data_IF_041960489274
#
_entry.id   IF_041960489274
#
_cell.length_a   1.000
_cell.length_b   1.000
_cell.length_c   1.000
_cell.angle_alpha   90.00
_cell.angle_beta   90.00
_cell.angle_gamma   90.00
#
_symmetry.space_group_name_H-M   'P 1'
#
loop_
_entity.id
_entity.type
_entity.pdbx_description
1 polymer ?
#
# COMPACT_ATOMS: atom_id res chain seq x y z
N UNK A 1 -9.57 -3.81 4.02
CA UNK A 1 -9.37 -4.10 2.69
C UNK A 1 -8.12 -4.15 2.46
N UNK A 2 -6.52 -4.71 2.02
CA UNK A 2 -5.51 -4.41 2.16
C UNK A 2 -4.74 -5.14 0.63
N UNK A 3 -3.61 -4.47 0.78
CA UNK A 3 -2.75 -4.63 -0.33
C UNK A 3 -2.94 -6.31 -0.72
N UNK A 4 -3.32 -7.16 0.24
CA UNK A 4 -2.56 -8.53 0.03
C UNK A 4 -4.32 -8.90 -0.49
N UNK A 5 -5.23 -8.68 -0.12
CA UNK A 5 -6.23 -8.94 -0.57
C UNK A 5 -6.39 -9.05 -2.74
N UNK A 6 -5.35 -8.25 -3.01
CA UNK A 6 -5.77 -7.84 -4.50
C UNK A 6 -4.29 -8.49 -4.93
N UNK A 7 -3.26 -8.03 -4.32
CA UNK A 7 -1.40 -8.41 -4.62
C UNK A 7 -1.13 -10.16 -4.83
N UNK A 8 -1.82 -10.95 -3.51
CA UNK A 8 -0.78 -11.85 -3.06
C UNK A 8 -0.60 -13.28 -3.88
N UNK A 9 -0.41 -13.14 -5.43
CA UNK A 9 -0.23 -13.52 -6.25
C UNK A 9 0.46 -13.15 -7.14
N UNK A 10 1.93 -12.68 -7.18
CA UNK A 10 2.73 -11.81 -8.37
C UNK A 10 2.71 -12.21 -9.72
N UNK A 11 2.19 -11.57 -10.79
CA UNK A 11 2.00 -12.46 -12.13
C UNK A 11 3.69 -12.17 -13.06
N UNK A 12 3.45 -12.98 -13.93
CA UNK A 12 4.43 -12.31 -14.37
C UNK A 12 4.47 -10.51 -15.03
N UNK A 13 3.57 -10.02 -15.33
CA UNK A 13 3.06 -8.67 -15.55
C UNK A 13 3.96 -7.92 -14.42
N UNK A 14 3.02 -8.56 -13.13
CA UNK A 14 3.46 -7.74 -11.93
C UNK A 14 4.93 -7.71 -11.21
N UNK A 15 6.08 -8.89 -11.77
CA UNK A 15 7.17 -8.76 -11.40
C UNK A 15 8.04 -7.91 -12.64
N UNK A 16 7.76 -8.11 -14.15
CA UNK A 16 8.02 -7.42 -15.07
C UNK A 16 8.27 -5.74 -14.73
N UNK A 17 6.78 -5.46 -14.59
CA UNK A 17 6.38 -3.80 -13.95
C UNK A 17 7.17 -3.12 -12.64
N UNK A 18 7.68 -4.27 -11.43
CA UNK A 18 8.41 -4.55 -10.44
C UNK A 18 9.51 -3.62 -10.61
N UNK A 19 10.06 -4.91 -11.61
CA UNK A 19 11.35 -4.83 -12.23
C UNK A 19 11.94 -3.29 -13.12
N UNK A 20 10.94 -2.97 -13.85
CA UNK A 20 11.28 -1.67 -14.23
C UNK A 20 11.09 -0.40 -13.00
N UNK A 21 9.94 -0.47 -12.35
CA UNK A 21 9.45 0.60 -11.46
C UNK A 21 10.87 0.48 -10.56
N UNK A 22 11.21 -0.94 -10.35
CA UNK A 22 12.38 -0.41 -8.95
C UNK A 22 13.92 -0.69 -9.72
N UNK A 23 14.65 -1.22 -10.95
CA UNK A 23 15.55 -1.32 -12.10
C UNK A 23 16.19 0.10 -12.33
N UNK A 24 14.98 0.94 -12.99
CA UNK A 24 15.32 1.78 -13.92
C UNK A 24 14.61 3.26 -13.49
N UNK A 25 13.91 3.68 -12.70
CA UNK A 25 13.52 4.75 -12.06
C UNK A 25 14.15 4.95 -10.97
N UNK A 26 14.22 6.74 -10.65
CA UNK A 26 14.85 7.34 -9.57
C UNK A 26 13.75 7.48 -8.91
N UNK A 27 13.81 7.39 -7.35
CA UNK A 27 12.86 8.00 -6.46
C UNK A 27 11.92 9.35 -6.85
N UNK A 28 13.08 10.54 -7.17
CA UNK A 28 12.51 11.84 -7.79
C UNK A 28 11.51 11.12 -9.08
N UNK A 29 11.64 10.76 -9.89
CA UNK A 29 11.25 10.34 -11.07
C UNK A 29 10.02 10.12 -10.55
N UNK A 30 9.55 8.88 -9.72
CA UNK A 30 8.69 8.11 -9.30
C UNK A 30 7.99 9.02 -8.61
N UNK A 31 8.75 10.41 -7.31
CA UNK A 31 7.73 11.04 -6.79
C UNK A 31 6.92 12.15 -7.74
N UNK A 32 7.82 12.54 -9.11
CA UNK A 32 7.46 13.80 -9.90
C UNK A 32 5.93 13.58 -10.44
N UNK A 33 5.65 12.34 -11.07
CA UNK A 33 4.39 11.70 -11.62
C UNK A 33 3.84 12.18 -11.03
N UNK A 34 2.78 12.68 -11.93
CA UNK A 34 1.48 13.41 -11.88
C UNK A 34 0.59 12.61 -12.37
N UNK A 35 0.78 10.99 -13.24
CA UNK A 35 -0.40 10.31 -14.17
C UNK A 35 0.70 9.15 -13.74
N UNK A 36 -0.69 8.08 -14.06
CA UNK A 36 -0.22 6.35 -14.11
C UNK A 36 1.06 6.00 -14.67
N UNK A 37 1.03 6.95 -16.15
CA UNK A 37 2.32 6.73 -17.47
C UNK A 37 4.02 7.59 -17.17
N UNK A 38 3.58 8.11 -15.90
CA UNK A 38 4.52 8.88 -15.63
C UNK A 38 6.32 8.14 -15.25
N UNK A 39 5.99 7.39 -14.67
CA UNK A 39 7.15 6.23 -14.65
C UNK A 39 6.62 4.80 -15.05
N UNK A 40 7.71 4.00 -15.78
CA UNK A 40 8.02 2.82 -16.21
C UNK A 40 7.55 1.91 -14.99
N UNK A 41 6.35 0.92 -15.55
CA UNK A 41 5.60 0.04 -14.88
C UNK A 41 4.79 0.84 -13.21
N UNK A 42 4.80 1.84 -13.41
CA UNK A 42 3.69 3.06 -12.31
C UNK A 42 2.41 2.18 -12.84
N UNK A 43 2.08 2.76 -14.29
CA UNK A 43 0.70 2.28 -14.33
C UNK A 43 0.14 1.19 -13.92
N UNK A 44 0.88 -0.14 -14.21
CA UNK A 44 0.48 -1.44 -13.57
C UNK A 44 0.21 -1.83 -12.40
N UNK A 45 0.86 -0.94 -11.29
CA UNK A 45 0.23 -0.89 -9.76
C UNK A 45 -1.13 0.25 -9.60
N UNK A 46 -1.03 1.41 -10.58
CA UNK A 46 -2.04 2.23 -10.34
C UNK A 46 -3.40 1.61 -11.10
N UNK A 47 -3.48 0.54 -12.01
CA UNK A 47 -4.66 -0.10 -12.57
C UNK A 47 -4.72 -1.11 -11.73
N UNK A 48 -4.02 -1.92 -10.85
CA UNK A 48 -3.51 -3.07 -9.64
C UNK A 48 -4.70 -2.32 -8.68
N UNK A 49 -4.17 -1.07 -7.78
CA UNK A 49 -4.40 -0.65 -6.73
C UNK A 49 -5.72 0.06 -6.92
N UNK A 50 -5.35 0.53 -7.87
CA UNK A 50 -7.29 1.40 -8.23
C UNK A 50 -8.21 0.77 -8.74
N UNK A 51 -8.10 0.13 -9.71
CA UNK A 51 -9.42 -0.89 -10.60
C UNK A 51 -9.06 -2.19 -10.12
N UNK A 52 -8.70 -3.01 -9.69
CA UNK A 52 -8.89 -4.82 -9.27
C UNK A 52 -8.97 -3.97 -7.62
N UNK A 53 -8.87 -3.40 -6.89
CA UNK A 53 -9.36 -3.15 -5.33
C UNK A 53 -10.85 -2.70 -5.71
N UNK A 54 -10.90 -1.85 -6.52
CA UNK A 54 -12.36 -1.51 -6.70
C UNK A 54 -13.09 -2.36 -7.11
N UNK A 55 -13.01 -3.12 -8.13
CA UNK A 55 -13.61 -4.75 -8.49
C UNK A 55 -13.66 -5.52 -7.33
N UNK A 56 -13.07 -5.57 -6.69
CA UNK A 56 -12.70 -6.50 -5.33
C UNK A 56 -13.85 -5.58 -4.32
N UNK A 57 -14.04 -4.67 -3.82
CA UNK A 57 -14.81 -3.97 -2.78
C UNK A 57 -15.99 -3.92 -3.70
N UNK A 58 -16.83 -4.17 -4.78
CA UNK A 58 -18.00 -4.02 -5.23
C UNK A 58 -18.14 -5.93 -5.17
N UNK A 59 -17.24 -6.63 -5.31
CA UNK A 59 -17.66 -7.74 -4.43
C UNK A 59 -17.70 -8.30 -3.82
N UNK A 60 -16.89 -7.35 -2.60
CA UNK A 60 -17.39 -7.71 -1.19
C UNK A 60 -18.36 -7.44 -0.73
N UNK A 61 -18.79 -5.83 -1.51
CA UNK A 61 -20.41 -5.56 -0.59
C UNK A 61 -21.45 -5.93 -1.56
N UNK A 62 -21.08 -6.93 -2.53
CA UNK A 62 -22.42 -7.22 -2.92
C UNK A 62 -23.76 -7.81 -2.66
N UNK A 63 -23.49 -8.16 -1.59
CA UNK A 63 -23.92 -9.60 -0.73
C UNK A 63 -24.52 -8.44 0.42
N UNK A 64 -23.97 -7.83 1.12
CA UNK A 64 -23.84 -7.03 2.35
C UNK A 64 -23.09 -5.53 1.92
N UNK A 65 -24.01 -4.80 2.82
CA UNK A 65 -23.45 -3.07 2.27
C UNK A 65 -22.81 -2.48 4.02
N UNK A 66 -21.74 -2.35 4.19
CA UNK A 66 -21.47 -1.62 5.59
C UNK A 66 -21.39 -0.55 5.47
N UNK A 67 -21.78 0.34 6.44
CA UNK A 67 -21.79 1.86 5.66
C UNK A 67 -20.27 2.35 5.17
N UNK A 68 -18.99 1.16 5.89
CA UNK A 68 -17.84 1.98 5.22
C UNK A 68 -17.11 0.80 4.83
N UNK A 69 -16.05 0.75 3.95
CA UNK A 69 -14.81 0.19 3.53
C UNK A 69 -13.62 0.98 3.60
N UNK A 70 -12.69 0.38 4.62
CA UNK A 70 -11.21 1.54 4.41
C UNK A 70 -10.23 0.54 4.07
N UNK A 71 -9.73 1.09 2.79
CA UNK A 71 -8.56 0.71 1.80
C UNK A 71 -7.49 1.05 3.02
N UNK A 72 -6.58 0.14 2.94
CA UNK A 72 -5.61 0.40 3.66
C UNK A 72 -3.97 0.35 3.07
N UNK A 73 -3.70 1.33 2.19
CA UNK A 73 -2.25 1.33 1.53
C UNK A 73 -1.03 0.63 2.57
N UNK A 74 -0.49 -0.21 1.95
CA UNK A 74 0.88 -1.07 2.42
C UNK A 74 1.78 0.64 3.54
N UNK A 75 2.46 -0.04 4.56
CA UNK A 75 3.55 0.21 5.11
C UNK A 75 4.97 0.27 4.56
N UNK A 76 5.35 0.99 5.12
CA UNK A 76 7.02 1.01 4.89
C UNK A 76 7.51 -0.59 5.32
N UNK A 77 8.45 -1.21 4.90
CA UNK A 77 9.06 -2.22 5.19
C UNK A 77 10.44 -1.43 6.40
N UNK A 78 10.28 -2.22 7.38
CA UNK A 78 11.59 -2.00 8.37
C UNK A 78 12.56 -1.93 7.74
N UNK A 79 13.62 -0.82 7.51
CA UNK A 79 15.11 -0.43 6.96
C UNK A 79 16.24 -1.39 7.44
N UNK A 80 16.07 -1.98 9.15
CA UNK A 80 17.21 -2.62 8.95
C UNK A 80 16.76 -4.35 8.67
N UNK A 81 17.78 -5.19 8.49
CA UNK A 81 18.08 -6.11 8.25
C UNK A 81 17.80 -7.27 9.62
N UNK A 82 17.04 -7.94 9.62
CA UNK A 82 16.79 -9.10 10.68
C UNK A 82 16.33 -10.24 10.70
N UNK A 83 17.26 -10.74 9.39
CA UNK A 83 17.39 -12.37 8.55
C UNK A 83 15.55 -12.92 8.45
N UNK A 84 14.64 -11.71 7.79
CA UNK A 84 13.62 -12.22 7.73
C UNK A 84 13.36 -12.90 6.30
N UNK A 85 12.00 -13.60 6.11
CA UNK A 85 11.83 -14.27 5.14
C UNK A 85 11.71 -13.07 3.37
N UNK A 86 11.61 -11.71 4.10
CA UNK A 86 11.75 -10.90 3.43
C UNK A 86 12.35 -10.48 2.68
N UNK A 87 13.80 -10.69 3.44
CA UNK A 87 15.31 -9.71 3.34
C UNK A 87 15.68 -10.36 1.57
N UNK A 88 15.48 -11.24 1.18
CA UNK A 88 16.37 -11.69 -0.25
C UNK A 88 15.37 -10.79 -1.35
N UNK A 89 13.95 -10.75 -0.85
CA UNK A 89 12.89 -10.09 -2.14
C UNK A 89 13.18 -8.27 -1.91
N UNK A 90 13.52 -7.83 -0.69
CA UNK A 90 13.90 -6.76 -0.40
C UNK A 90 14.90 -6.43 -0.98
N UNK A 91 16.47 -7.01 -0.78
CA UNK A 91 17.70 -6.91 -1.36
C UNK A 91 17.48 -6.84 -2.41
N UNK A 92 16.65 -7.39 -3.38
CA UNK A 92 16.27 -7.70 -4.81
C UNK A 92 16.13 -6.47 -5.45
N UNK A 93 14.96 -5.61 -4.86
CA UNK A 93 14.24 -4.25 -5.18
C UNK A 93 15.12 -3.10 -4.63
N UNK A 94 16.23 -3.41 -3.75
CA UNK A 94 17.20 -2.61 -3.51
C UNK A 94 17.23 -1.77 -2.07
N UNK A 95 16.16 -2.28 -1.41
CA UNK A 95 15.57 -1.79 -0.22
C UNK A 95 16.54 -1.20 0.40
N UNK A 96 17.45 -2.29 0.54
CA UNK A 96 18.60 -2.12 1.67
C UNK A 96 19.27 -0.85 1.50
N UNK A 97 19.58 -1.06 0.61
CA UNK A 97 20.74 0.32 0.18
C UNK A 97 19.70 1.72 0.03
N UNK A 98 19.16 1.77 -0.98
CA UNK A 98 18.11 3.12 -1.46
C UNK A 98 16.51 2.80 -0.72
N UNK A 99 16.04 2.71 0.56
CA UNK A 99 14.54 2.49 0.64
C UNK A 99 13.75 3.65 0.32
N UNK A 100 14.11 4.93 0.50
CA UNK A 100 13.38 5.79 -0.79
C UNK A 100 12.55 5.59 -1.54
N UNK A 101 13.69 4.56 -2.66
CA UNK A 101 13.00 4.32 -3.84
C UNK A 101 11.81 3.72 -3.58
N UNK A 102 11.57 2.58 -3.06
CA UNK A 102 10.09 1.88 -2.80
C UNK A 102 8.89 2.40 -1.87
N UNK A 103 9.34 3.42 -1.33
CA UNK A 103 8.95 4.44 -0.31
C UNK A 103 7.95 5.41 -1.37
N UNK A 104 8.59 5.99 -2.07
CA UNK A 104 8.35 6.76 -3.33
C UNK A 104 6.97 5.91 -3.72
N UNK A 105 7.55 4.92 -4.57
CA UNK A 105 6.31 3.86 -5.10
C UNK A 105 5.30 3.46 -4.27
N UNK A 106 5.45 3.41 -3.48
CA UNK A 106 4.18 3.35 -2.19
C UNK A 106 3.12 4.79 -2.10
N UNK A 107 3.72 5.73 -1.82
CA UNK A 107 3.26 6.79 -1.79
C UNK A 107 2.54 7.08 -2.77
N UNK A 108 3.09 7.57 -4.19
CA UNK A 108 2.86 7.15 -5.54
C UNK A 108 1.81 6.44 -6.15
N UNK A 109 1.90 5.29 -5.80
CA UNK A 109 0.44 4.63 -6.12
C UNK A 109 -0.42 5.07 -4.73
N UNK A 110 -0.51 5.56 -3.56
CA UNK A 110 -1.42 5.88 -2.70
C UNK A 110 -2.28 7.18 -3.20
N UNK A 111 -1.64 8.10 -4.32
CA UNK A 111 -1.82 8.88 -4.33
C UNK A 111 -2.24 9.17 -5.55
N UNK A 112 -2.16 8.58 -6.52
CA UNK A 112 -2.95 7.86 -7.90
C UNK A 112 -4.00 7.17 -7.80
N UNK A 113 -3.84 5.89 -7.08
CA UNK A 113 -4.52 4.87 -6.86
C UNK A 113 -5.61 4.84 -6.03
N UNK A 114 -5.05 4.67 -4.94
CA UNK A 114 -6.10 4.29 -3.46
C UNK A 114 -6.94 5.40 -3.02
N UNK A 115 -6.41 6.55 -3.17
CA UNK A 115 -6.94 7.50 -3.08
C UNK A 115 -8.13 7.94 -4.67
N UNK A 116 -8.08 7.11 -5.46
CA UNK A 116 -8.74 7.71 -6.52
C UNK A 116 -9.93 6.60 -5.94
N UNK A 117 -10.29 5.80 -5.49
CA UNK A 117 -11.63 5.11 -5.00
C UNK A 117 -12.57 5.74 -3.94
N UNK A 118 -11.49 6.76 -3.28
CA UNK A 118 -12.24 7.56 -2.17
C UNK A 118 -13.86 8.02 -2.71
N UNK A 119 -14.66 8.05 -1.87
CA UNK A 119 -15.98 8.19 -2.08
C UNK A 119 -16.86 7.18 -1.63
N UNK A 120 -18.69 7.02 -2.05
CA UNK A 120 -19.14 6.58 -1.86
C UNK A 120 -19.29 5.23 -2.88
N UNK A 121 -19.70 4.20 -3.45
CA UNK A 121 -19.61 3.08 -4.42
C UNK A 121 -20.87 2.25 -3.50
N UNK A 122 -22.21 1.97 -4.60
CA UNK A 122 -23.03 1.64 -3.83
C UNK A 122 -23.99 1.79 -2.21
N UNK A 123 -23.59 3.31 -1.87
CA UNK A 123 -24.05 3.24 -0.83
C UNK A 123 -22.77 2.89 0.38
N UNK A 124 -21.87 2.43 0.20
CA UNK A 124 -20.84 2.19 1.22
C UNK A 124 -20.07 3.40 1.16
N UNK A 125 -19.33 4.03 2.22
CA UNK A 125 -18.16 5.11 2.04
C UNK A 125 -16.99 4.28 1.86
N UNK A 126 -16.34 4.62 1.34
CA UNK A 126 -15.18 4.13 0.83
C UNK A 126 -13.54 5.11 1.35
N UNK A 127 -12.95 4.96 2.02
CA UNK A 127 -12.08 5.54 2.64
C UNK A 127 -10.70 5.44 2.51
N UNK A 128 -9.40 5.38 1.78
CA UNK A 128 -8.52 5.30 1.84
C UNK A 128 -7.57 5.34 3.05
N UNK A 129 -6.75 4.57 3.70
CA UNK A 129 -6.39 4.93 4.84
C UNK A 129 -4.40 4.65 4.38
N UNK A 130 -3.35 5.43 4.51
CA UNK A 130 -1.43 5.32 4.20
C UNK A 130 -1.20 4.47 5.45
N UNK A 131 -0.65 3.46 5.29
CA UNK A 131 -0.31 2.63 6.52
C UNK A 131 1.01 2.96 7.26
N UNK A 132 1.77 3.79 5.50
CA UNK A 132 3.07 4.31 5.30
C UNK A 132 2.97 5.70 6.57
N UNK A 133 2.14 5.77 6.45
CA UNK A 133 2.44 7.08 7.69
C UNK A 133 2.08 6.48 8.89
N UNK A 134 1.60 5.51 9.01
CA UNK A 134 1.64 4.70 10.82
C UNK A 134 2.92 4.35 11.15
N UNK A 135 3.47 3.03 10.32
CA UNK A 135 4.25 2.40 10.17
C UNK A 135 5.46 3.19 9.46
N UNK A 136 6.64 3.73 10.15
CA UNK A 136 7.72 3.88 9.66
C UNK A 136 8.60 3.19 9.77
N UNK A 137 9.20 2.90 8.86
CA UNK A 137 10.60 1.98 8.44
C UNK A 137 11.77 2.33 9.25
N UNK A 138 11.60 3.29 9.74
CA UNK A 138 13.05 3.62 10.69
C UNK A 138 12.57 3.47 12.32
N UNK A 139 11.56 2.98 12.65
CA UNK A 139 11.49 2.30 14.43
C UNK A 139 11.17 1.07 13.88
N UNK A 140 12.40 0.27 13.95
CA UNK A 140 12.42 -1.11 14.07
C UNK A 140 11.35 -1.61 15.04
N UNK A 141 10.84 -0.80 16.24
CA UNK A 141 10.49 -1.39 17.09
C UNK A 141 8.78 -1.54 17.10
N UNK A 142 8.61 -1.24 15.91
CA UNK A 142 6.99 -1.55 15.51
C UNK A 142 7.00 -2.47 14.24
N UNK A 143 7.85 -3.38 14.33
CA UNK A 143 8.29 -4.67 13.48
C UNK A 143 8.65 -5.89 13.77
N UNK A 144 8.37 -7.18 13.44
CA UNK A 144 8.49 -8.61 13.42
C UNK A 144 9.19 -8.68 11.99
N UNK A 145 10.37 -9.29 12.30
CA UNK A 145 10.85 -9.79 10.32
C UNK A 145 10.56 -8.94 9.58
N UNK A 146 10.72 -7.49 9.86
CA UNK A 146 10.75 -6.77 8.89
C UNK A 146 9.81 -5.90 8.49
N UNK A 147 8.84 -7.49 7.61
CA UNK A 147 7.50 -6.86 7.25
C UNK A 147 6.30 -7.06 8.19
N UNK A 148 6.38 -7.74 9.00
CA UNK A 148 5.51 -7.82 9.82
C UNK A 148 4.94 -6.86 11.29
N UNK A 149 4.14 -6.29 11.25
CA UNK A 149 3.99 -5.41 12.58
C UNK A 149 3.75 -6.26 13.81
N UNK A 150 4.75 -5.41 14.95
CA UNK A 150 5.22 -5.97 16.13
C UNK A 150 3.65 -5.49 17.03
N UNK A 151 3.42 -6.23 18.22
CA UNK A 151 2.25 -6.23 18.86
C UNK A 151 2.44 -4.11 19.01
N UNK A 152 3.24 -3.75 19.20
CA UNK A 152 3.34 -2.02 19.13
C UNK A 152 2.65 -1.76 17.70
N UNK A 153 3.32 -2.24 17.04
CA UNK A 153 2.84 -1.74 15.40
C UNK A 153 1.26 -2.25 15.00
N UNK A 154 1.05 -3.57 15.66
CA UNK A 154 0.11 -3.76 15.42
C UNK A 154 -1.41 -2.84 16.23
N UNK A 155 -1.11 -2.27 17.63
CA UNK A 155 -1.42 -1.19 17.91
C UNK A 155 -2.10 0.26 17.73
N UNK A 156 -0.46 0.66 16.93
CA UNK A 156 -0.59 2.01 16.18
C UNK A 156 -1.77 2.01 14.90
N UNK A 157 -1.62 0.44 14.41
CA UNK A 157 -2.62 0.01 12.91
C UNK A 157 -4.12 0.31 13.35
N UNK A 158 -4.65 -0.33 14.50
CA UNK A 158 -6.00 -0.69 15.30
C UNK A 158 -6.24 1.01 15.79
N UNK A 159 -5.58 1.22 16.32
CA UNK A 159 -6.02 2.95 16.75
C UNK A 159 -5.98 3.84 15.70
N UNK A 160 -5.37 3.90 14.61
CA UNK A 160 -5.71 4.54 13.23
C UNK A 160 -6.64 4.23 12.87
N UNK A 161 -7.00 2.90 12.49
CA UNK A 161 -7.96 2.68 12.21
C UNK A 161 -9.45 2.61 12.91
N UNK A 162 -9.38 2.66 13.93
CA UNK A 162 -10.31 3.33 15.04
C UNK A 162 -10.86 5.09 14.70
N UNK A 163 -9.95 5.59 14.99
CA UNK A 163 -9.97 6.97 14.26
C UNK A 163 -10.54 7.28 13.30
N UNK A 164 -10.61 6.32 12.64
CA UNK A 164 -10.60 7.11 10.98
C UNK A 164 -12.26 6.54 10.88
N UNK A 165 -12.37 5.58 11.55
CA UNK A 165 -13.93 4.92 11.60
C UNK A 165 -14.73 5.72 12.60
N UNK A 166 -14.19 6.55 13.36
CA UNK A 166 -14.73 7.33 14.36
C UNK A 166 -15.09 8.63 13.99
N UNK A 167 -14.00 9.35 12.94
CA UNK A 167 -14.23 10.62 12.29
C UNK A 167 -14.92 10.57 11.22
N UNK A 168 -15.42 9.33 10.69
CA UNK A 168 -16.26 9.39 9.70
C UNK A 168 -17.97 8.90 9.77
N UNK A 169 -18.10 8.30 10.95
CA UNK A 169 -19.22 7.86 11.44
C UNK A 169 -20.16 9.20 12.00
N UNK A 170 -21.00 9.83 12.30
CA UNK A 170 -21.91 10.55 12.94
C UNK A 170 -22.42 10.13 13.80
N UNK A 171 -21.63 10.19 15.30
CA UNK A 171 -22.62 10.34 16.52
C UNK A 171 -23.69 10.89 16.41
#
# INVERSE_FOLDING_TARGET
>A
VGGNDIALRPTFSTIFNLLMLMGFQSPESIGRCSSPGGAWGLSHFVRMFRDDTRRYIMKVIERVRPAMVIVCMIYFPDEQKTGSWADGTLAALGYNGRPEKLQAAIRKVYELATCAISGTIEGTLVVPLPFFAVLDGKDTSLYVDRVEPSGRGGERMARTIWETIKANTRT
#
